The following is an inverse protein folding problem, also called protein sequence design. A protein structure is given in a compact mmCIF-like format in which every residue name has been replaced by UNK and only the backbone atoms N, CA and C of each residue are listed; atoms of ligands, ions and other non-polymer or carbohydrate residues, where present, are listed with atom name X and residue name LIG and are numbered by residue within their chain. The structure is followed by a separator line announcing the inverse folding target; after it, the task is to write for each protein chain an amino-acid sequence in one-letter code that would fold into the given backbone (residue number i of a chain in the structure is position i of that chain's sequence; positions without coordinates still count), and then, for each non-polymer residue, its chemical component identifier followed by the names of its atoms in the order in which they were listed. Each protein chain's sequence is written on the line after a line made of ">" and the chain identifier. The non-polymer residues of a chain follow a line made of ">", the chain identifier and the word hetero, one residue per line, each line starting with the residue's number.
data_IF_507568211562
#
_entry.id   IF_507568211562
#
_cell.length_a   1.000
_cell.length_b   1.000
_cell.length_c   1.000
_cell.angle_alpha   90.00
_cell.angle_beta   90.00
_cell.angle_gamma   90.00
#
_symmetry.space_group_name_H-M   'P 1'
#
loop_
_entity.id
_entity.type
_entity.pdbx_description
1 polymer ?
#
# COMPACT_ATOMS: atom_id res chain seq x y z
N UNK A 1 36.42 -41.52 14.39
CA UNK A 1 36.02 -40.47 13.66
C UNK A 1 34.36 -40.96 13.28
N UNK A 2 33.27 -40.09 14.30
CA UNK A 2 32.73 -39.97 13.62
C UNK A 2 31.97 -38.44 13.41
N UNK A 3 31.03 -38.42 12.27
CA UNK A 3 30.78 -37.27 11.97
C UNK A 3 31.73 -35.52 11.71
N UNK A 4 31.98 -35.65 10.54
CA UNK A 4 33.05 -34.16 9.85
C UNK A 4 31.57 -33.38 9.31
N UNK A 5 31.78 -32.25 8.91
CA UNK A 5 31.13 -31.40 7.56
C UNK A 5 32.63 -30.81 6.80
N UNK A 6 32.29 -30.59 5.80
CA UNK A 6 33.22 -30.76 4.70
C UNK A 6 33.17 -29.02 4.75
N UNK A 7 34.29 -28.36 4.40
CA UNK A 7 34.12 -26.81 4.33
C UNK A 7 35.03 -26.18 4.21
N UNK A 8 35.54 -25.07 3.87
CA UNK A 8 36.85 -23.74 3.42
C UNK A 8 37.07 -22.72 4.43
N UNK A 9 38.35 -23.28 5.29
CA UNK A 9 38.70 -21.97 6.22
C UNK A 9 39.70 -20.93 5.41
N UNK A 10 39.00 -19.63 6.02
CA UNK A 10 39.51 -18.33 5.70
C UNK A 10 39.70 -17.83 6.58
N UNK A 11 41.23 -17.01 7.03
CA UNK A 11 41.37 -16.12 7.57
C UNK A 11 41.06 -14.68 7.30
N UNK A 12 40.56 -14.15 8.82
CA UNK A 12 40.11 -12.77 8.43
C UNK A 12 41.33 -11.79 7.83
N UNK A 13 40.92 -11.48 6.41
CA UNK A 13 42.06 -10.43 6.15
C UNK A 13 42.84 -10.96 4.96
N UNK A 14 42.87 -12.34 4.66
CA UNK A 14 43.98 -12.56 3.55
C UNK A 14 42.39 -13.52 2.44
N UNK A 15 42.45 -13.97 1.33
CA UNK A 15 41.63 -14.25 0.36
C UNK A 15 41.94 -15.92 0.04
N UNK A 16 42.94 -16.46 0.51
CA UNK A 16 43.64 -17.56 0.64
C UNK A 16 42.65 -19.23 1.73
N UNK A 17 41.46 -19.26 1.18
CA UNK A 17 41.05 -20.88 1.57
C UNK A 17 41.03 -21.61 1.16
N UNK A 18 41.55 -22.38 2.33
CA UNK A 18 41.69 -24.36 2.82
C UNK A 18 40.96 -25.21 2.73
N UNK A 19 41.06 -26.10 1.73
CA UNK A 19 39.96 -27.37 2.89
C UNK A 19 40.22 -27.56 3.88
N UNK A 20 39.43 -27.46 4.91
CA UNK A 20 38.80 -28.07 6.30
C UNK A 20 37.51 -28.70 6.70
N UNK A 21 38.15 -29.57 7.58
CA UNK A 21 36.83 -30.55 8.59
C UNK A 21 36.34 -30.02 9.65
N UNK A 22 35.11 -29.90 9.59
CA UNK A 22 34.99 -29.50 11.03
C UNK A 22 33.90 -30.66 11.80
N UNK A 23 34.39 -31.54 12.42
CA UNK A 23 33.53 -32.24 12.94
C UNK A 23 33.95 -32.54 15.00
N UNK A 24 33.16 -33.52 15.68
CA UNK A 24 32.87 -33.88 16.80
C UNK A 24 33.85 -35.07 17.79
N UNK A 25 34.73 -34.50 18.23
CA UNK A 25 35.91 -35.93 19.23
C UNK A 25 35.69 -35.34 20.15
N UNK A 26 35.54 -36.54 21.22
CA UNK A 26 35.17 -36.71 22.61
C UNK A 26 34.44 -35.58 23.02
N UNK A 27 33.40 -35.11 22.74
CA UNK A 27 32.68 -33.54 22.81
C UNK A 27 33.17 -32.56 22.59
N UNK A 28 33.71 -32.01 22.00
CA UNK A 28 35.14 -30.96 21.90
C UNK A 28 34.61 -31.11 19.94
N UNK A 29 34.43 -29.54 19.96
CA UNK A 29 34.55 -29.54 18.46
C UNK A 29 36.15 -29.11 17.87
N UNK A 30 36.21 -29.89 16.77
CA UNK A 30 37.96 -30.04 16.24
C UNK A 30 37.47 -29.36 14.66
N UNK A 31 38.65 -28.57 14.55
CA UNK A 31 38.98 -28.12 12.82
C UNK A 31 40.29 -28.96 12.30
N UNK A 32 39.96 -29.65 11.36
CA UNK A 32 40.91 -30.53 10.69
C UNK A 32 40.87 -29.67 9.19
N UNK A 33 42.41 -28.92 8.87
CA UNK A 33 42.89 -28.10 8.05
C UNK A 33 43.97 -29.24 7.73
N UNK A 34 43.85 -29.87 7.31
CA UNK A 34 44.99 -31.14 6.31
C UNK A 34 45.73 -31.56 6.86
N UNK A 35 46.99 -30.46 7.72
CA UNK A 35 48.11 -30.92 8.67
C UNK A 35 48.20 -30.12 9.98
N UNK A 36 47.10 -29.79 10.49
CA UNK A 36 46.80 -29.62 11.43
C UNK A 36 45.41 -29.67 12.37
N UNK A 37 45.43 -30.39 13.46
CA UNK A 37 43.75 -30.62 14.33
C UNK A 37 43.68 -29.49 15.95
N UNK A 38 43.07 -28.60 15.42
CA UNK A 38 42.41 -27.46 16.29
C UNK A 38 41.58 -27.87 17.23
N UNK A 39 41.61 -28.29 18.28
CA UNK A 39 40.42 -28.16 19.28
C UNK A 39 39.95 -26.73 19.64
N UNK A 40 38.37 -26.69 19.18
CA UNK A 40 37.71 -25.50 19.43
C UNK A 40 36.72 -25.49 20.86
N UNK A 41 36.40 -24.09 21.55
CA UNK A 41 35.69 -24.29 22.80
C UNK A 41 34.39 -23.87 22.40
N UNK A 42 33.36 -24.80 21.87
CA UNK A 42 32.06 -24.31 21.45
C UNK A 42 31.22 -22.70 22.29
N UNK A 43 32.06 -22.29 23.48
CA UNK A 43 31.09 -21.38 23.98
C UNK A 43 31.77 -20.02 23.45
N UNK A 44 32.62 -20.13 22.46
CA UNK A 44 32.69 -18.93 21.99
C UNK A 44 32.99 -18.64 20.24
N UNK A 45 31.94 -19.54 19.99
CA UNK A 45 31.73 -19.46 18.47
C UNK A 45 30.88 -18.92 18.04
N UNK A 46 31.08 -17.04 16.94
CA UNK A 46 29.68 -16.48 16.34
C UNK A 46 29.81 -17.35 15.32
N UNK A 47 28.01 -17.73 15.05
CA UNK A 47 27.29 -18.26 13.64
C UNK A 47 26.67 -17.44 12.71
N UNK A 48 26.89 -17.00 11.41
CA UNK A 48 25.63 -16.99 11.42
C UNK A 48 24.61 -17.44 10.75
N UNK A 49 23.59 -16.56 10.51
CA UNK A 49 22.15 -17.24 10.54
C UNK A 49 22.14 -17.81 9.22
N UNK A 50 21.09 -18.69 9.57
CA UNK A 50 20.55 -20.07 8.74
C UNK A 50 19.75 -19.09 7.69
N UNK A 51 20.52 -18.97 6.14
CA UNK A 51 19.58 -18.40 5.38
C UNK A 51 20.13 -19.18 3.81
N UNK A 52 18.45 -19.88 3.35
CA UNK A 52 18.65 -20.95 2.40
C UNK A 52 19.64 -19.88 0.89
N UNK A 53 20.73 -20.93 0.13
CA UNK A 53 21.52 -20.58 -0.47
C UNK A 53 22.40 -20.11 -0.35
N UNK A 54 22.79 -19.43 0.89
CA UNK A 54 24.03 -18.59 1.24
C UNK A 54 24.88 -19.86 2.20
N UNK A 55 26.31 -20.07 2.09
CA UNK A 55 27.12 -20.64 2.68
C UNK A 55 26.80 -20.45 4.06
N UNK A 56 26.98 -20.94 5.24
CA UNK A 56 27.33 -20.70 6.72
C UNK A 56 28.31 -20.36 7.04
N UNK A 57 28.91 -19.37 7.54
CA UNK A 57 29.98 -19.04 8.11
C UNK A 57 30.07 -18.69 9.41
N UNK A 58 31.22 -19.88 10.05
CA UNK A 58 31.31 -19.93 11.88
C UNK A 58 32.40 -19.17 11.73
N UNK A 59 32.38 -18.25 12.54
CA UNK A 59 33.59 -17.31 12.78
C UNK A 59 34.04 -17.66 14.21
N UNK A 60 35.45 -17.92 14.55
CA UNK A 60 36.50 -18.75 15.14
C UNK A 60 37.02 -17.71 16.29
N UNK A 61 37.90 -17.67 17.26
CA UNK A 61 38.02 -16.84 18.56
C UNK A 61 39.47 -16.12 17.67
N UNK A 62 40.19 -17.18 17.15
CA UNK A 62 41.58 -16.72 16.41
C UNK A 62 41.67 -16.28 14.92
N UNK A 63 40.12 -15.24 14.94
CA UNK A 63 39.82 -15.06 13.25
C UNK A 63 39.15 -15.62 12.13
N UNK A 64 39.82 -16.25 12.71
CA UNK A 64 39.59 -17.54 11.21
C UNK A 64 38.05 -17.49 11.16
N UNK A 65 37.65 -18.26 10.07
CA UNK A 65 36.23 -18.22 9.04
C UNK A 65 36.12 -20.03 8.45
N UNK A 66 34.87 -20.88 9.04
CA UNK A 66 34.98 -22.04 8.72
C UNK A 66 33.28 -21.29 7.99
N UNK A 67 33.77 -21.77 6.53
CA UNK A 67 32.52 -21.87 5.26
C UNK A 67 32.11 -23.33 5.08
N UNK A 68 30.66 -23.23 5.00
CA UNK A 68 30.46 -24.94 4.43
C UNK A 68 29.06 -23.88 3.69
N UNK A 69 28.53 -24.98 3.13
CA UNK A 69 27.67 -25.20 2.40
C UNK A 69 26.51 -26.61 2.87
N UNK A 70 27.06 -27.56 3.81
CA UNK A 70 25.89 -28.15 4.63
C UNK A 70 25.44 -28.08 5.73
N UNK A 71 24.61 -26.90 5.76
CA UNK A 71 23.77 -26.04 6.89
C UNK A 71 23.47 -27.29 7.48
N UNK A 72 22.67 -28.20 7.08
CA UNK A 72 22.09 -29.58 7.92
C UNK A 72 23.70 -30.21 9.25
N UNK A 73 24.35 -30.34 8.29
CA UNK A 73 25.83 -30.46 9.10
C UNK A 73 26.11 -29.85 10.02
N UNK A 74 25.98 -28.36 9.95
CA UNK A 74 26.18 -27.85 11.32
C UNK A 74 24.78 -27.48 12.48
N UNK A 75 23.60 -27.62 11.88
CA UNK A 75 22.93 -27.85 13.00
C UNK A 75 22.85 -29.49 14.10
N UNK A 76 23.54 -30.21 13.08
CA UNK A 76 24.06 -31.48 14.15
C UNK A 76 24.64 -31.44 14.74
N UNK A 77 25.79 -30.46 14.33
CA UNK A 77 27.08 -30.24 14.96
C UNK A 77 26.58 -29.41 16.41
N UNK A 78 25.82 -28.19 16.23
CA UNK A 78 25.25 -27.05 17.16
C UNK A 78 24.43 -28.09 17.99
N UNK A 79 23.41 -28.96 17.94
CA UNK A 79 22.46 -29.43 18.53
C UNK A 79 23.46 -30.76 19.38
N UNK A 80 24.59 -31.17 19.21
CA UNK A 80 25.27 -31.96 20.07
C UNK A 80 26.35 -31.09 21.13
N UNK A 81 26.30 -29.69 20.42
CA UNK A 81 27.23 -28.99 21.56
C UNK A 81 26.30 -28.44 22.53
N UNK A 82 25.20 -28.39 22.35
CA UNK A 82 23.82 -28.07 23.20
C UNK A 82 24.02 -26.02 22.69
N UNK A 83 24.78 -25.61 21.46
CA UNK A 83 24.70 -24.08 21.33
C UNK A 83 23.58 -23.48 20.64
N UNK A 84 23.32 -22.62 20.95
CA UNK A 84 21.95 -21.85 19.98
C UNK A 84 22.32 -21.72 18.79
N UNK A 85 21.49 -21.91 18.42
CA UNK A 85 21.46 -22.24 16.99
C UNK A 85 20.16 -20.57 16.70
N UNK A 86 21.10 -19.28 15.96
CA UNK A 86 19.80 -18.59 15.79
C UNK A 86 19.39 -18.77 14.80
N UNK A 87 19.39 -19.57 13.51
CA UNK A 87 18.95 -19.73 12.68
C UNK A 87 18.08 -20.62 12.35
N UNK A 88 17.36 -21.38 13.55
CA UNK A 88 16.57 -22.45 13.78
C UNK A 88 14.84 -22.16 13.89
N UNK A 89 14.97 -20.99 14.38
CA UNK A 89 13.11 -20.83 14.00
C UNK A 89 13.36 -20.08 12.45
N UNK A 90 14.14 -19.03 11.43
CA UNK A 90 13.81 -18.80 10.70
C UNK A 90 13.51 -20.67 9.01
N UNK A 91 14.75 -21.14 9.67
CA UNK A 91 14.45 -22.58 8.85
C UNK A 91 13.44 -23.42 9.41
N UNK A 92 12.66 -23.14 9.84
CA UNK A 92 11.47 -24.10 10.64
C UNK A 92 10.15 -23.38 9.77
N UNK A 93 10.12 -21.30 9.55
CA UNK A 93 9.47 -20.92 8.90
C UNK A 93 9.72 -21.34 7.58
N UNK A 94 11.16 -21.28 6.93
CA UNK A 94 10.97 -21.99 5.76
C UNK A 94 10.57 -23.36 4.94
N UNK A 95 10.24 -23.82 5.80
CA UNK A 95 9.74 -25.25 5.82
C UNK A 95 8.44 -25.64 5.72
N UNK A 96 7.44 -24.42 5.57
CA UNK A 96 5.89 -24.69 5.59
C UNK A 96 5.51 -25.02 6.71
N UNK A 97 6.00 -24.29 7.96
CA UNK A 97 4.87 -24.27 8.99
C UNK A 97 3.71 -23.75 8.95
N UNK A 98 2.60 -24.51 9.51
CA UNK A 98 1.48 -23.96 9.68
C UNK A 98 1.61 -22.48 10.30
N UNK A 99 2.80 -21.96 10.76
CA UNK A 99 2.69 -20.66 11.42
C UNK A 99 2.88 -19.50 9.92
N UNK A 100 3.65 -20.39 8.97
CA UNK A 100 3.49 -19.27 8.05
C UNK A 100 2.31 -19.26 7.17
N UNK A 101 1.16 -20.20 7.15
CA UNK A 101 0.21 -20.13 6.59
C UNK A 101 -1.01 -19.36 7.45
N UNK A 102 -1.05 -19.30 8.34
CA UNK A 102 -1.66 -18.71 9.48
C UNK A 102 -1.26 -17.44 9.10
N UNK A 103 0.09 -16.84 9.27
CA UNK A 103 0.78 -15.25 9.35
C UNK A 103 -0.14 -14.72 7.86
N UNK A 104 -0.16 -15.83 7.20
CA UNK A 104 -0.48 -15.01 5.77
C UNK A 104 -1.81 -14.84 5.09
N UNK A 105 -2.75 -15.86 6.43
CA UNK A 105 -4.14 -15.86 6.34
C UNK A 105 -5.03 -14.55 7.62
N UNK A 106 -3.73 -14.49 8.30
CA UNK A 106 -3.91 -13.08 9.46
C UNK A 106 -3.72 -12.01 8.86
N UNK A 107 -2.82 -11.99 7.76
CA UNK A 107 -2.78 -10.75 6.72
C UNK A 107 -3.42 -10.29 5.61
N UNK A 108 -3.91 -11.56 4.82
CA UNK A 108 -4.91 -11.19 4.38
C UNK A 108 -6.50 -10.52 4.97
N UNK A 109 -6.81 -11.38 6.11
CA UNK A 109 -7.84 -11.47 7.03
C UNK A 109 -7.69 -9.55 7.71
N UNK A 110 -6.78 -9.62 7.82
CA UNK A 110 -6.23 -8.04 8.16
C UNK A 110 -6.50 -6.99 7.03
N UNK A 111 -6.60 -7.08 5.62
CA UNK A 111 -6.56 -6.31 4.46
C UNK A 111 -8.21 -6.46 3.82
N UNK A 112 -8.79 -7.58 4.50
CA UNK A 112 -10.35 -7.55 4.19
C UNK A 112 -10.79 -6.62 5.05
N UNK A 113 -11.05 -6.87 6.16
CA UNK A 113 -11.42 -6.39 7.49
C UNK A 113 -11.41 -5.00 7.40
N UNK A 114 -10.18 -4.71 6.93
CA UNK A 114 -9.55 -3.29 6.80
C UNK A 114 -10.48 -2.35 5.60
N UNK A 115 -10.75 -3.36 4.50
CA UNK A 115 -10.81 -2.75 3.06
C UNK A 115 -12.69 -2.52 3.73
N UNK A 116 -13.09 -3.33 4.12
CA UNK A 116 -14.76 -4.14 4.19
C UNK A 116 -15.42 -3.02 5.19
N UNK A 117 -14.48 -2.92 6.35
CA UNK A 117 -15.33 -2.47 7.60
C UNK A 117 -14.39 -1.46 7.82
N UNK A 118 -12.63 -1.17 8.14
CA UNK A 118 -12.41 0.10 8.88
C UNK A 118 -11.95 0.91 8.38
N UNK A 119 -12.42 1.00 6.70
CA UNK A 119 -11.92 2.17 5.69
C UNK A 119 -13.48 3.24 5.56
N UNK A 120 -14.50 2.25 5.46
CA UNK A 120 -15.90 2.86 5.15
C UNK A 120 -16.46 3.51 6.74
N UNK A 121 -16.25 2.73 8.01
CA UNK A 121 -16.49 3.74 9.22
C UNK A 121 -15.89 4.68 9.47
N UNK A 122 -14.31 4.39 9.46
CA UNK A 122 -13.55 5.45 9.69
C UNK A 122 -14.25 7.51 8.25
N UNK A 123 -14.59 6.34 7.21
CA UNK A 123 -15.18 7.82 6.15
C UNK A 123 -16.42 8.27 7.22
N UNK A 124 -16.78 7.76 7.42
CA UNK A 124 -18.33 8.20 7.79
C UNK A 124 -18.30 9.70 9.28
N UNK A 125 -17.42 8.98 9.88
CA UNK A 125 -16.66 9.85 10.55
C UNK A 125 -16.01 10.91 10.16
N UNK A 126 -15.12 10.71 9.53
CA UNK A 126 -14.26 11.72 8.84
C UNK A 126 -15.00 12.60 8.07
N UNK A 127 -16.26 12.55 7.26
CA UNK A 127 -16.89 12.77 6.12
C UNK A 127 -17.61 14.46 6.92
N UNK A 128 -17.94 13.80 7.87
CA UNK A 128 -18.60 14.91 8.91
C UNK A 128 -17.64 15.96 9.31
N UNK A 129 -16.56 15.55 9.60
CA UNK A 129 -15.84 16.25 10.52
C UNK A 129 -15.25 17.39 8.77
N UNK A 130 -15.49 17.42 7.69
CA UNK A 130 -14.63 18.27 6.72
C UNK A 130 -15.75 19.97 6.52
N UNK A 131 -14.87 20.69 6.78
CA UNK A 131 -15.97 21.92 6.67
C UNK A 131 -16.47 21.91 5.09
N UNK A 132 -17.40 22.19 5.00
CA UNK A 132 -18.33 22.88 3.65
C UNK A 132 -17.74 23.80 2.55
N UNK A 133 -16.92 24.82 3.07
CA UNK A 133 -15.94 25.25 1.84
C UNK A 133 -14.77 24.47 1.11
N UNK A 134 -14.65 23.09 2.02
CA UNK A 134 -13.26 22.29 1.49
C UNK A 134 -14.67 21.49 0.34
N UNK A 135 -15.64 20.87 0.87
CA UNK A 135 -16.07 20.03 0.55
C UNK A 135 -16.70 20.32 -1.00
N UNK A 136 -17.45 21.49 -0.94
CA UNK A 136 -17.61 22.60 -2.37
C UNK A 136 -16.41 22.48 -3.34
N UNK A 137 -15.05 22.97 -2.62
CA UNK A 137 -13.92 22.75 -3.39
C UNK A 137 -13.68 21.57 -3.95
N UNK A 138 -13.91 20.82 -3.31
CA UNK A 138 -13.99 19.33 -4.23
C UNK A 138 -15.00 19.02 -5.32
N UNK A 139 -15.65 19.14 -5.19
CA UNK A 139 -17.20 18.96 -5.79
C UNK A 139 -16.81 20.24 -7.24
N UNK A 140 -16.58 20.97 -6.89
CA UNK A 140 -16.28 22.10 -8.14
C UNK A 140 -15.26 21.44 -9.33
N UNK A 141 -14.16 20.88 -8.25
CA UNK A 141 -12.83 20.47 -9.23
C UNK A 141 -13.26 19.28 -10.09
N UNK A 142 -14.32 18.21 -9.48
CA UNK A 142 -14.72 16.90 -9.77
C UNK A 142 -15.93 17.42 -11.30
N UNK A 143 -16.89 18.52 -10.91
CA UNK A 143 -17.26 19.03 -11.60
C UNK A 143 -16.90 19.36 -12.66
N UNK A 144 -15.70 20.69 -12.69
CA UNK A 144 -15.01 20.65 -13.96
C UNK A 144 -14.22 20.02 -15.06
N UNK A 145 -13.97 18.92 -14.19
CA UNK A 145 -13.11 17.77 -14.75
C UNK A 145 -14.23 17.07 -15.86
N UNK A 146 -15.71 16.91 -15.23
CA UNK A 146 -16.44 16.36 -16.27
C UNK A 146 -16.86 16.95 -17.17
N UNK A 147 -17.29 18.42 -16.93
CA UNK A 147 -17.88 19.36 -18.03
C UNK A 147 -16.80 19.53 -19.27
N UNK A 148 -15.18 19.63 -19.01
CA UNK A 148 -14.52 20.03 -19.64
C UNK A 148 -14.37 18.54 -21.02
N UNK A 149 -14.70 17.03 -20.44
CA UNK A 149 -14.54 16.39 -20.69
C UNK A 149 -15.93 15.37 -21.40
N UNK A 150 -16.86 15.56 -20.94
CA UNK A 150 -18.14 14.93 -21.10
C UNK A 150 -19.52 15.92 -21.08
N UNK A 151 -19.68 17.06 -20.68
CA UNK A 151 -20.70 18.15 -21.02
C UNK A 151 -20.63 19.19 -22.15
N UNK A 152 -21.77 19.03 -22.68
CA UNK A 152 -21.88 20.30 -23.80
C UNK A 152 -22.96 21.19 -23.04
N UNK A 153 -22.93 22.37 -23.93
CA UNK A 153 -24.43 23.37 -23.48
C UNK A 153 -25.63 22.57 -23.82
N UNK A 154 -26.58 22.90 -22.46
CA UNK A 154 -28.33 22.37 -22.82
C UNK A 154 -28.99 22.53 -24.28
N UNK A 155 -29.49 22.10 -24.87
CA UNK A 155 -30.30 22.36 -25.82
C UNK A 155 -31.99 22.48 -26.06
N UNK A 156 -31.96 21.92 -24.36
CA UNK A 156 -33.22 22.59 -24.10
C UNK A 156 -33.42 24.61 -24.60
N UNK A 157 -34.91 24.67 -24.60
CA UNK A 157 -35.16 25.90 -24.77
C UNK A 157 -35.13 26.74 -23.26
N UNK A 158 -34.57 27.79 -23.50
CA UNK A 158 -34.88 28.36 -22.22
C UNK A 158 -35.51 28.81 -21.29
N UNK A 159 -36.51 28.48 -21.55
CA UNK A 159 -38.02 28.62 -21.35
C UNK A 159 -37.80 27.48 -20.42
N UNK A 160 -37.48 25.96 -20.80
CA UNK A 160 -37.52 24.85 -20.22
C UNK A 160 -36.64 24.70 -19.12
N UNK A 161 -35.51 25.15 -19.38
CA UNK A 161 -34.38 25.19 -18.61
C UNK A 161 -34.60 26.08 -17.54
N UNK A 162 -35.04 27.48 -17.52
CA UNK A 162 -36.12 28.52 -16.21
C UNK A 162 -37.31 27.52 -15.36
N UNK A 163 -37.99 26.97 -16.52
CA UNK A 163 -39.05 26.09 -15.26
C UNK A 163 -38.16 24.69 -14.62
N UNK A 164 -37.28 24.34 -15.09
CA UNK A 164 -36.70 22.72 -14.68
C UNK A 164 -35.92 23.44 -13.29
N UNK A 165 -34.96 24.75 -13.66
CA UNK A 165 -34.19 25.73 -12.53
C UNK A 165 -35.19 26.06 -11.31
N UNK A 166 -36.44 26.96 -11.44
CA UNK A 166 -37.47 27.12 -10.51
C UNK A 166 -37.91 25.51 -9.76
N UNK A 167 -38.14 24.79 -10.41
CA UNK A 167 -38.45 23.34 -9.80
C UNK A 167 -37.35 22.90 -8.87
N UNK A 168 -36.41 22.97 -9.23
CA UNK A 168 -35.18 22.07 -8.09
C UNK A 168 -34.71 23.43 -7.11
N UNK A 169 -34.91 24.61 -7.54
CA UNK A 169 -35.30 25.41 -6.36
C UNK A 169 -35.84 25.42 -5.38
N UNK A 170 -37.48 24.96 -5.74
CA UNK A 170 -38.23 25.05 -4.49
C UNK A 170 -38.09 23.21 -3.98
N UNK A 171 -37.58 22.37 -4.62
CA UNK A 171 -36.62 20.99 -4.14
C UNK A 171 -35.64 21.58 -2.84
N UNK A 172 -35.00 22.06 -3.13
CA UNK A 172 -33.54 22.86 -2.37
C UNK A 172 -34.09 22.86 -1.21
N UNK A 173 -35.17 24.31 -1.62
CA UNK A 173 -35.34 25.15 -0.21
C UNK A 173 -36.36 23.87 0.85
N UNK A 174 -37.30 23.05 0.33
CA UNK A 174 -38.00 21.49 1.02
C UNK A 174 -37.29 21.01 1.72
N UNK A 175 -36.04 20.66 0.94
CA UNK A 175 -35.04 20.24 1.81
C UNK A 175 -33.84 20.77 2.96
N UNK A 176 -34.18 22.01 2.97
CA UNK A 176 -33.54 22.68 4.03
C UNK A 176 -32.17 22.39 3.64
N UNK A 177 -31.67 22.61 3.05
CA UNK A 177 -30.55 22.48 2.35
C UNK A 177 -30.09 24.28 2.68
N UNK A 178 -28.72 24.39 3.89
CA UNK A 178 -28.13 25.82 4.15
C UNK A 178 -27.26 26.39 2.79
N UNK A 179 -26.61 25.46 2.34
CA UNK A 179 -25.84 25.54 0.75
C UNK A 179 -26.81 25.17 -0.71
N UNK A 180 -27.29 26.28 -0.77
CA UNK A 180 -28.43 26.02 -2.05
C UNK A 180 -27.20 25.67 -3.08
N UNK A 181 -27.47 24.09 -3.44
CA UNK A 181 -26.72 23.89 -5.08
C UNK A 181 -27.15 24.45 -5.81
N UNK A 182 -26.09 23.82 -6.81
CA UNK A 182 -27.17 25.16 -8.16
C UNK A 182 -27.42 23.81 -9.15
N UNK A 183 -28.16 24.06 -10.06
CA UNK A 183 -28.72 23.16 -11.07
C UNK A 183 -27.94 23.20 -12.17
N UNK A 184 -27.39 22.29 -12.84
CA UNK A 184 -26.67 22.49 -14.61
C UNK A 184 -27.60 21.45 -15.15
N UNK A 185 -27.62 22.24 -16.42
CA UNK A 185 -28.67 21.43 -17.43
C UNK A 185 -27.46 21.49 -18.60
N UNK A 186 -27.33 20.38 -18.81
CA UNK A 186 -25.85 20.33 -20.20
C UNK A 186 -26.39 18.59 -21.10
N UNK A 187 -25.69 18.83 -22.26
CA UNK A 187 -25.82 17.76 -22.97
C UNK A 187 -24.64 17.00 -22.95
N UNK A 188 -24.89 15.36 -22.76
CA UNK A 188 -23.87 14.55 -22.37
C UNK A 188 -23.57 13.31 -23.08
N UNK A 189 -23.19 13.36 -24.47
CA UNK A 189 -23.89 11.94 -25.55
C UNK A 189 -23.25 11.01 -25.23
N UNK A 190 -22.01 11.29 -24.15
CA UNK A 190 -21.47 9.96 -23.12
C UNK A 190 -21.61 9.19 -22.28
N UNK A 191 -22.66 10.26 -21.47
CA UNK A 191 -23.19 9.62 -20.42
C UNK A 191 -24.58 9.35 -20.40
N UNK A 192 -25.41 9.43 -21.45
CA UNK A 192 -26.92 9.31 -21.98
C UNK A 192 -27.88 10.09 -21.14
N UNK A 193 -28.88 9.57 -20.27
CA UNK A 193 -29.78 9.60 -19.43
C UNK A 193 -29.24 9.85 -18.41
N UNK A 194 -29.03 10.97 -17.33
CA UNK A 194 -28.57 10.86 -16.41
C UNK A 194 -28.64 12.34 -15.59
N UNK A 195 -28.43 11.90 -14.04
CA UNK A 195 -28.43 13.23 -13.20
C UNK A 195 -27.45 12.48 -11.90
N UNK A 196 -26.06 14.30 -11.96
CA UNK A 196 -25.25 14.04 -11.11
C UNK A 196 -24.87 14.89 -9.77
N UNK A 197 -25.42 14.49 -8.59
CA UNK A 197 -24.87 14.95 -7.41
C UNK A 197 -23.25 15.10 -7.20
N UNK A 198 -22.32 16.63 -7.39
CA UNK A 198 -21.29 16.30 -6.52
C UNK A 198 -21.55 16.78 -5.40
N UNK A 199 -20.11 16.87 -4.41
CA UNK A 199 -20.24 17.09 -2.75
C UNK A 199 -20.36 18.66 -3.01
N UNK A 200 -21.43 19.02 -1.86
CA UNK A 200 -21.73 20.68 -2.13
C UNK A 200 -21.98 20.94 -3.20
N UNK A 201 -22.75 20.43 -4.46
CA UNK A 201 -23.30 20.91 -5.29
C UNK A 201 -21.54 21.29 -6.44
N UNK A 202 -22.46 21.09 -7.88
CA UNK A 202 -23.75 21.68 -8.06
C UNK A 202 -24.19 20.51 -8.75
N UNK A 203 -25.79 20.02 -8.80
CA UNK A 203 -26.17 18.74 -9.58
C UNK A 203 -26.49 18.97 -11.22
N UNK A 204 -25.60 17.87 -11.70
CA UNK A 204 -25.81 17.87 -13.15
C UNK A 204 -27.32 17.06 -13.58
N UNK A 205 -28.08 17.36 -14.78
CA UNK A 205 -29.17 16.94 -15.06
C UNK A 205 -28.83 17.10 -16.70
N UNK A 206 -28.91 15.86 -17.23
CA UNK A 206 -28.55 15.66 -18.94
C UNK A 206 -30.54 15.62 -19.38
N UNK A 207 -29.85 16.55 -20.75
CA UNK A 207 -30.99 17.09 -21.58
C UNK A 207 -31.31 15.43 -22.13
N UNK A 208 -31.04 13.98 -22.03
CA UNK A 208 -31.52 12.80 -22.51
C UNK A 208 -32.03 12.76 -21.37
N UNK A 209 -32.21 12.79 -20.11
CA UNK A 209 -33.21 12.53 -19.04
C UNK A 209 -34.34 13.20 -19.37
N UNK A 210 -34.19 14.50 -19.51
CA UNK A 210 -35.48 15.43 -19.55
C UNK A 210 -36.13 15.24 -20.80
N UNK A 211 -35.55 14.35 -21.80
CA UNK A 211 -36.51 13.78 -22.90
C UNK A 211 -36.79 12.54 -22.40
N UNK A 212 -36.08 11.60 -21.50
CA UNK A 212 -36.59 10.10 -21.50
C UNK A 212 -37.85 9.79 -20.49
N UNK A 213 -37.78 11.23 -19.56
CA UNK A 213 -38.67 11.36 -17.80
C UNK A 213 -40.02 11.42 -19.24
N UNK A 214 -40.87 10.59 -18.55
CA UNK A 214 -42.73 10.59 -18.72
C UNK A 214 -43.35 11.90 -18.47
N UNK A 215 -42.62 12.82 -17.45
CA UNK A 215 -43.09 13.62 -16.50
C UNK A 215 -42.13 14.56 -15.82
N UNK A 216 -42.22 15.92 -15.58
CA UNK A 216 -41.42 16.68 -14.69
C UNK A 216 -41.69 16.43 -13.48
N UNK A 217 -42.39 15.49 -13.40
CA UNK A 217 -42.40 15.27 -11.55
C UNK A 217 -41.23 13.86 -11.56
N UNK A 218 -41.46 12.96 -12.93
CA UNK A 218 -39.89 11.78 -12.65
C UNK A 218 -38.78 13.02 -12.64
N UNK A 219 -38.56 14.01 -13.19
CA UNK A 219 -37.63 14.20 -13.24
C UNK A 219 -37.36 14.90 -11.89
N UNK A 220 -38.26 15.54 -11.06
CA UNK A 220 -38.09 16.23 -9.81
C UNK A 220 -38.03 14.95 -8.51
N UNK A 221 -38.48 13.89 -8.99
CA UNK A 221 -38.15 12.81 -8.01
C UNK A 221 -36.83 12.22 -8.17
N UNK A 222 -36.38 12.45 -9.40
CA UNK A 222 -34.49 12.10 -9.67
C UNK A 222 -33.78 12.81 -9.03
N UNK A 223 -34.25 14.25 -9.39
CA UNK A 223 -33.33 15.89 -8.87
C UNK A 223 -33.71 15.85 -6.75
N UNK A 224 -34.75 15.15 -6.70
CA UNK A 224 -34.43 15.02 -5.00
C UNK A 224 -34.10 14.27 -4.84
N UNK A 225 -33.78 12.75 -5.57
CA UNK A 225 -32.95 11.61 -4.82
C UNK A 225 -31.07 12.47 -5.13
N UNK A 226 -30.97 12.93 -6.04
CA UNK A 226 -29.86 14.04 -6.36
C UNK A 226 -29.27 14.56 -5.01
N UNK A 227 -30.58 14.92 -4.69
CA UNK A 227 -29.90 16.10 -3.41
C UNK A 227 -30.34 15.59 -2.25
N UNK A 228 -30.82 14.20 -1.70
CA UNK A 228 -30.38 13.48 -0.62
C UNK A 228 -28.92 13.22 -0.63
N UNK A 229 -28.49 12.65 -2.07
CA UNK A 229 -26.55 12.11 -1.73
C UNK A 229 -25.77 13.67 -1.44
N UNK A 230 -26.39 14.98 -1.83
CA UNK A 230 -25.84 16.14 -1.11
C UNK A 230 -26.19 16.17 0.40
N UNK A 231 -27.07 16.23 0.85
CA UNK A 231 -27.54 15.88 2.16
C UNK A 231 -26.75 15.18 2.90
N UNK A 232 -26.47 14.05 2.94
CA UNK A 232 -25.72 12.75 3.03
C UNK A 232 -24.45 12.99 2.79
N UNK A 233 -24.14 13.88 2.19
CA UNK A 233 -22.32 13.85 1.86
C UNK A 233 -21.95 12.24 1.32
N UNK A 234 -22.86 11.90 0.31
CA UNK A 234 -22.82 10.64 0.33
C UNK A 234 -21.46 10.40 -1.42
N UNK A 235 -21.40 11.79 -1.73
CA UNK A 235 -20.39 11.93 -3.01
C UNK A 235 -19.16 12.23 -2.03
N UNK A 236 -18.55 13.04 -1.04
CA UNK A 236 -17.54 13.15 -0.56
C UNK A 236 -17.62 11.58 0.44
N UNK A 237 -18.45 11.05 1.25
CA UNK A 237 -17.94 9.64 1.45
C UNK A 237 -17.46 8.77 0.39
N UNK A 238 -17.85 8.62 -0.59
CA UNK A 238 -17.06 7.89 -1.91
C UNK A 238 -15.29 8.43 -1.71
N UNK A 239 -15.76 9.52 -2.06
CA UNK A 239 -13.97 10.14 -2.04
C UNK A 239 -13.19 9.59 -1.44
N UNK A 240 -13.19 9.85 0.06
CA UNK A 240 -12.92 9.77 1.05
C UNK A 240 -12.70 8.32 1.06
N UNK A 241 -13.42 7.54 1.35
CA UNK A 241 -13.33 5.83 0.97
C UNK A 241 -12.31 5.73 0.07
N UNK A 242 -12.49 6.39 -1.71
CA UNK A 242 -11.07 5.42 -2.17
C UNK A 242 -10.03 6.15 -1.96
N UNK A 243 -9.35 7.29 -1.79
CA UNK A 243 -8.32 7.89 -0.64
C UNK A 243 -7.89 6.58 0.16
N UNK A 244 -8.34 5.90 1.04
CA UNK A 244 -8.67 5.39 2.09
C UNK A 244 -7.68 3.91 1.44
N UNK A 245 -8.40 3.75 0.48
CA UNK A 245 -8.33 2.51 0.12
C UNK A 245 -6.90 2.43 -0.98
N UNK A 246 -6.58 2.98 -1.67
CA UNK A 246 -5.47 3.72 -1.87
C UNK A 246 -3.92 4.08 -0.89
N UNK A 247 -4.35 4.53 0.23
CA UNK A 247 -3.08 4.52 1.22
C UNK A 247 -3.38 3.08 2.36
N UNK A 248 -4.12 2.07 2.13
CA UNK A 248 -4.47 0.44 2.40
C UNK A 248 -3.36 -0.11 1.38
N UNK A 249 -3.61 -0.12 0.24
CA UNK A 249 -2.48 -0.61 -0.52
C UNK A 249 -1.23 0.03 -0.84
N UNK A 250 -1.11 1.29 -0.65
CA UNK A 250 0.20 1.10 -0.44
C UNK A 250 1.35 0.98 0.74
N UNK A 251 0.22 0.87 2.56
CA UNK A 251 1.09 0.09 3.26
C UNK A 251 1.14 -1.34 2.48
N UNK A 252 0.53 -2.40 2.11
CA UNK A 252 0.29 -3.52 2.03
C UNK A 252 1.76 -3.79 0.90
N UNK A 253 1.69 -3.39 -0.14
CA UNK A 253 2.77 -3.17 -1.39
C UNK A 253 4.37 -2.08 -0.87
N UNK A 254 4.22 -1.73 0.88
CA UNK A 254 5.47 -1.21 0.87
C UNK A 254 5.92 -0.26 0.08
N UNK A 255 5.28 0.53 -0.86
CA UNK A 255 5.20 1.65 -1.33
C UNK A 255 4.94 2.87 -0.79
N UNK A 256 6.10 3.04 0.21
CA UNK A 256 6.17 4.52 1.91
C UNK A 256 6.78 5.64 0.57
N UNK A 257 6.75 5.41 -0.62
CA UNK A 257 7.63 6.31 -1.53
C UNK A 257 7.07 7.33 -2.58
N UNK A 258 5.70 7.77 -2.49
CA UNK A 258 5.31 9.15 -3.73
C UNK A 258 3.71 9.55 -3.08
N UNK A 259 3.95 9.71 -1.63
CA UNK A 259 2.56 10.71 -1.34
C UNK A 259 3.72 11.68 0.05
N UNK A 260 4.89 11.64 0.04
CA UNK A 260 5.22 12.71 0.72
C UNK A 260 7.62 12.79 0.92
N UNK A 261 8.25 13.41 0.36
CA UNK A 261 9.69 13.38 0.25
C UNK A 261 10.10 12.93 -0.74
N UNK A 262 10.55 13.67 -1.77
CA UNK A 262 11.28 13.68 -2.56
C UNK A 262 12.13 14.30 -2.31
N UNK A 263 13.39 13.42 -1.29
CA UNK A 263 14.57 13.36 -0.63
C UNK A 263 15.60 12.33 -0.54
N UNK A 264 16.22 12.38 -1.98
CA UNK A 264 16.96 11.13 -1.19
C UNK A 264 17.65 10.37 -2.80
N UNK A 265 18.08 10.86 -3.94
CA UNK A 265 18.44 10.32 -4.80
C UNK A 265 19.83 10.54 -5.03
N UNK A 266 20.88 10.04 -5.52
CA UNK A 266 22.53 9.87 -5.12
C UNK A 266 22.64 11.53 -6.36
N UNK A 267 23.77 12.43 -5.03
CA UNK A 267 24.30 13.35 -5.62
C UNK A 267 25.16 13.22 -6.93
N UNK A 268 24.30 13.60 -8.23
CA UNK A 268 25.10 13.91 -9.51
C UNK A 268 26.19 15.41 -9.00
N UNK A 269 27.29 15.93 -10.10
CA UNK A 269 28.18 16.48 -9.88
C UNK A 269 27.90 17.45 -10.38
N UNK A 270 27.95 18.38 -9.04
CA UNK A 270 27.20 20.30 -8.77
C UNK A 270 27.95 20.88 -10.87
N UNK A 271 26.92 21.32 -11.41
CA UNK A 271 27.29 22.48 -11.96
C UNK A 271 27.01 23.53 -11.84
N UNK A 272 27.50 24.45 -12.56
CA UNK A 272 27.45 25.91 -11.60
C UNK A 272 26.29 27.22 -12.05
N UNK A 273 25.93 28.24 -11.23
CA UNK A 273 25.18 29.11 -11.80
C UNK A 273 24.83 29.81 -12.84
N UNK A 274 25.19 30.11 -13.74
CA UNK A 274 24.51 31.42 -14.47
C UNK A 274 23.48 31.38 -15.47
N UNK A 275 22.65 32.78 -14.83
CA UNK A 275 21.78 33.40 -16.13
C UNK A 275 20.54 32.28 -16.90
N UNK A 276 19.60 33.15 -16.14
CA UNK A 276 17.98 33.54 -17.12
C UNK A 276 17.59 34.27 -16.52
N UNK A 277 17.53 35.67 -16.48
CA UNK A 277 16.89 36.89 -16.80
C UNK A 277 16.24 37.08 -17.82
N UNK A 278 15.07 37.52 -17.99
CA UNK A 278 13.80 37.41 -18.95
C UNK A 278 13.68 36.16 -20.12
N UNK A 279 12.82 35.45 -20.39
CA UNK A 279 11.59 36.23 -20.98
C UNK A 279 10.11 36.08 -20.18
#
# INVERSE_FOLDING_TARGET
>A
MERGIDGTVMQTGTAQGRPARLGLVAGRLVLEDGETQTSLDPAHLSISEAVTGVPRRVVLDDGRCFITRDSQGVARLLGATRQRDPGRWLARVERGSPGVLLGLALMVLVLLVSLRWAVPLATDHVALLVPTPVERALGQHAFLTLEKTALAPSRLPEARQAALRQRFEALVMAAGLDSSPGLVLAEAPRLGPNALAFPGGPVVLTDALVALADSDEAVAGVLAHELIHIREHHGLRRLISGVGVVVVAGVVTGDHGRLGGRGGGPAGPAARPELFARL
#
